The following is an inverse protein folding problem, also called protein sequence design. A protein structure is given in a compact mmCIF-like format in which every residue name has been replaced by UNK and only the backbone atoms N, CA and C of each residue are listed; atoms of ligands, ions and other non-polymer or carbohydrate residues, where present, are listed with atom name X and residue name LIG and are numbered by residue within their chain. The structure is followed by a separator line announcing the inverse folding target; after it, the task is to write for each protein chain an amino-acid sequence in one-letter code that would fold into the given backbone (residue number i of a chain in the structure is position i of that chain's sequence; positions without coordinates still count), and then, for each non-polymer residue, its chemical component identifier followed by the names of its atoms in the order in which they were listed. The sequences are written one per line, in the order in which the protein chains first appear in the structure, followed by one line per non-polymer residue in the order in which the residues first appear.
data_IF_430373941126
#
_entry.id   IF_430373941126
#
_cell.length_a   1.000
_cell.length_b   1.000
_cell.length_c   1.000
_cell.angle_alpha   90.00
_cell.angle_beta   90.00
_cell.angle_gamma   90.00
#
_symmetry.space_group_name_H-M   'P 1'
#
loop_
_entity.id
_entity.type
_entity.pdbx_description
1 polymer ?
#
# COMPACT_ATOMS: atom_id res chain seq x y z
N UNK A 1 -12.81 -46.05 -78.85
CA UNK A 1 -11.64 -45.57 -77.75
C UNK A 1 -12.12 -43.72 -77.40
N UNK A 2 -12.72 -43.10 -78.34
CA UNK A 2 -12.63 -41.92 -78.25
C UNK A 2 -13.67 -41.14 -76.67
N UNK A 3 -14.45 -41.92 -77.10
CA UNK A 3 -15.49 -41.45 -76.04
C UNK A 3 -15.35 -41.89 -74.00
N UNK A 4 -14.26 -43.16 -74.04
CA UNK A 4 -13.46 -43.27 -72.75
C UNK A 4 -12.69 -42.18 -73.14
N UNK A 5 -11.90 -41.50 -73.81
CA UNK A 5 -11.10 -40.40 -73.17
C UNK A 5 -11.79 -39.20 -72.97
N UNK A 6 -12.79 -38.91 -72.95
CA UNK A 6 -13.80 -37.98 -73.18
C UNK A 6 -13.84 -37.75 -71.70
N UNK A 7 -14.59 -38.88 -70.81
CA UNK A 7 -15.11 -38.93 -69.68
C UNK A 7 -13.87 -39.26 -68.99
N UNK A 8 -13.09 -39.55 -68.86
CA UNK A 8 -11.67 -39.50 -68.05
C UNK A 8 -11.23 -37.92 -68.09
N UNK A 9 -11.19 -36.91 -69.20
CA UNK A 9 -10.94 -35.52 -69.15
C UNK A 9 -12.06 -34.85 -68.53
N UNK A 10 -13.63 -35.47 -68.65
CA UNK A 10 -14.19 -34.63 -67.06
C UNK A 10 -14.42 -34.97 -66.10
N UNK A 11 -14.14 -36.51 -65.97
CA UNK A 11 -13.44 -37.00 -64.50
C UNK A 11 -12.78 -36.13 -63.95
N UNK A 12 -11.51 -36.00 -64.49
CA UNK A 12 -10.09 -35.05 -64.04
C UNK A 12 -10.80 -33.74 -64.28
N UNK A 13 -11.39 -33.26 -64.76
CA UNK A 13 -11.63 -31.86 -64.68
C UNK A 13 -12.62 -31.52 -63.20
N UNK A 14 -13.72 -32.45 -62.62
CA UNK A 14 -14.26 -32.48 -61.95
C UNK A 14 -13.02 -32.82 -60.77
N UNK A 15 -12.56 -33.93 -60.36
CA UNK A 15 -11.75 -33.91 -59.41
C UNK A 15 -10.70 -32.90 -59.19
N UNK A 16 -10.19 -31.78 -60.40
CA UNK A 16 -9.11 -30.61 -60.12
C UNK A 16 -10.25 -29.70 -59.67
N UNK A 17 -11.29 -29.77 -60.13
CA UNK A 17 -12.38 -28.18 -59.37
C UNK A 17 -12.77 -28.91 -58.13
N UNK A 18 -13.02 -29.89 -57.84
CA UNK A 18 -13.58 -30.35 -56.06
C UNK A 18 -12.20 -30.18 -55.32
N UNK A 19 -11.37 -30.54 -55.77
CA UNK A 19 -9.74 -30.54 -55.23
C UNK A 19 -9.38 -29.19 -54.54
N UNK A 20 -9.80 -28.00 -55.94
CA UNK A 20 -9.59 -26.57 -55.90
C UNK A 20 -10.72 -25.70 -54.34
N UNK A 21 -12.08 -26.31 -54.94
CA UNK A 21 -13.28 -26.12 -53.73
C UNK A 21 -13.11 -26.25 -52.19
N UNK A 22 -12.27 -27.61 -52.48
CA UNK A 22 -11.88 -27.99 -50.80
C UNK A 22 -10.48 -27.59 -50.18
N UNK A 23 -9.41 -26.33 -51.06
CA UNK A 23 -8.49 -25.98 -50.71
C UNK A 23 -8.86 -25.27 -50.51
N UNK A 24 -9.91 -24.12 -51.01
CA UNK A 24 -10.25 -23.13 -50.73
C UNK A 24 -11.21 -22.75 -49.39
N UNK A 25 -12.03 -24.09 -48.85
CA UNK A 25 -12.89 -24.28 -47.46
C UNK A 25 -11.86 -24.72 -46.54
N UNK A 26 -10.11 -24.94 -46.50
CA UNK A 26 -9.70 -24.82 -45.29
C UNK A 26 -9.20 -23.36 -44.74
N UNK A 27 -10.09 -23.01 -43.72
CA UNK A 27 -9.68 -21.95 -43.05
C UNK A 27 -8.12 -21.71 -43.13
N UNK A 28 -7.48 -21.13 -43.61
CA UNK A 28 -6.02 -20.56 -43.38
C UNK A 28 -6.60 -20.47 -41.67
N UNK A 29 -5.47 -21.36 -40.71
CA UNK A 29 -5.77 -20.75 -39.56
C UNK A 29 -4.59 -19.86 -39.57
N UNK A 30 -4.96 -18.46 -39.62
CA UNK A 30 -4.32 -17.16 -39.13
C UNK A 30 -4.00 -17.98 -37.70
N UNK A 31 -2.15 -18.07 -37.85
CA UNK A 31 -2.27 -18.49 -36.75
C UNK A 31 -2.02 -16.88 -35.46
N UNK A 32 -3.16 -17.24 -34.60
CA UNK A 32 -3.58 -16.24 -34.06
C UNK A 32 -1.77 -15.81 -33.03
N UNK A 33 -1.57 -14.90 -33.87
CA UNK A 33 -0.55 -14.08 -33.27
C UNK A 33 -0.93 -14.18 -31.39
N UNK A 34 -0.10 -14.76 -30.80
CA UNK A 34 -0.50 -15.29 -29.56
C UNK A 34 0.00 -13.97 -28.66
N UNK A 35 -0.80 -13.08 -28.84
CA UNK A 35 -0.66 -12.03 -27.95
C UNK A 35 0.14 -12.68 -26.64
N UNK A 36 1.24 -11.84 -26.40
CA UNK A 36 1.62 -11.29 -24.85
C UNK A 36 1.63 -11.71 -24.15
N UNK A 37 1.27 -13.07 -22.90
CA UNK A 37 0.72 -13.03 -22.02
C UNK A 37 0.96 -11.93 -21.54
N UNK A 38 -0.48 -11.35 -20.93
CA UNK A 38 -0.20 -10.38 -20.30
C UNK A 38 0.64 -10.27 -19.33
N UNK A 39 1.80 -9.68 -18.88
CA UNK A 39 3.03 -9.78 -18.01
C UNK A 39 2.40 -9.82 -16.37
N UNK A 40 2.75 -11.36 -16.00
CA UNK A 40 2.58 -12.19 -14.84
C UNK A 40 2.67 -10.62 -13.77
N UNK A 41 2.02 -10.57 -13.02
CA UNK A 41 2.13 -9.83 -12.15
C UNK A 41 2.31 -10.11 -10.99
N UNK A 42 3.59 -9.44 -10.71
CA UNK A 42 4.70 -10.15 -9.89
C UNK A 42 4.00 -9.67 -8.43
N UNK A 43 4.10 -10.79 -7.79
CA UNK A 43 3.01 -11.14 -6.81
C UNK A 43 3.44 -9.70 -5.50
N UNK A 44 2.73 -8.74 -5.53
CA UNK A 44 2.73 -7.46 -4.83
C UNK A 44 3.37 -7.68 -3.38
N UNK A 45 4.36 -7.25 -3.33
CA UNK A 45 5.28 -7.68 -1.93
C UNK A 45 4.47 -7.06 -1.36
N UNK A 46 3.92 -6.75 0.03
CA UNK A 46 3.63 -5.96 1.06
C UNK A 46 4.46 -5.13 1.00
N UNK A 47 3.74 -3.51 1.32
CA UNK A 47 4.52 -2.49 1.43
C UNK A 47 5.24 -2.59 2.88
N UNK A 48 6.64 -2.23 2.93
CA UNK A 48 7.22 -1.78 4.54
C UNK A 48 5.92 -1.15 5.36
N UNK A 49 6.19 -1.08 6.39
CA UNK A 49 5.41 -1.11 7.66
C UNK A 49 5.98 0.84 7.70
N UNK A 50 7.28 1.08 7.42
CA UNK A 50 8.01 2.48 7.30
C UNK A 50 7.15 3.02 6.09
N UNK A 51 6.53 2.69 4.92
CA UNK A 51 5.99 3.27 3.74
C UNK A 51 4.40 3.27 3.92
N UNK A 52 3.62 2.53 4.99
CA UNK A 52 2.40 2.18 5.16
C UNK A 52 1.65 3.61 5.33
N UNK A 53 0.88 3.84 4.99
CA UNK A 53 -0.39 5.00 5.22
C UNK A 53 -1.10 4.03 6.06
N UNK A 54 -1.14 5.04 7.62
CA UNK A 54 -2.17 4.99 8.65
C UNK A 54 -1.57 5.75 9.97
N UNK A 55 -1.96 5.29 10.97
CA UNK A 55 -2.00 6.05 12.21
C UNK A 55 -1.38 4.55 12.93
N UNK A 56 -0.56 4.98 14.62
CA UNK A 56 0.33 4.00 15.13
C UNK A 56 -0.26 4.55 16.67
N UNK A 57 -1.02 3.89 17.05
CA UNK A 57 -1.80 4.33 18.51
C UNK A 57 -0.90 3.96 19.09
N UNK A 58 -1.20 4.51 20.51
CA UNK A 58 -0.10 3.60 21.80
C UNK A 58 -0.72 2.87 22.40
N UNK A 59 -0.35 1.62 22.84
CA UNK A 59 -1.11 0.67 23.54
C UNK A 59 -1.50 1.08 24.87
N UNK A 60 -0.51 2.39 25.55
CA UNK A 60 -1.07 3.20 26.49
C UNK A 60 -1.37 4.10 26.65
N UNK A 61 -2.60 4.95 27.27
CA UNK A 61 -2.76 6.41 27.03
C UNK A 61 -1.83 7.39 28.03
N UNK A 62 -1.28 8.56 27.48
CA UNK A 62 -1.04 9.28 28.53
C UNK A 62 -1.43 10.79 28.01
N UNK A 63 -1.24 11.61 29.71
CA UNK A 63 -1.49 13.11 29.08
C UNK A 63 -0.76 13.51 29.45
N UNK A 64 0.02 14.77 28.75
CA UNK A 64 0.93 16.41 29.56
C UNK A 64 0.29 17.52 29.77
N UNK A 65 -0.14 17.97 30.40
CA UNK A 65 -1.12 18.98 30.94
C UNK A 65 -2.63 18.80 30.76
N UNK A 66 -3.05 19.64 29.81
CA UNK A 66 -4.64 19.21 29.07
C UNK A 66 -4.67 18.33 27.68
N UNK A 67 -3.60 17.85 27.35
CA UNK A 67 -3.30 16.96 25.90
C UNK A 67 -2.94 15.69 26.53
N UNK A 68 -4.05 15.22 25.82
CA UNK A 68 -4.14 13.88 25.71
C UNK A 68 -3.35 13.26 24.11
N UNK A 69 -2.41 12.14 24.27
CA UNK A 69 -1.12 11.73 23.09
C UNK A 69 -2.36 10.63 22.04
N UNK A 70 -2.48 10.87 21.54
CA UNK A 70 -3.69 9.97 20.46
C UNK A 70 -2.77 8.81 19.73
N UNK A 71 -1.50 9.52 19.37
CA UNK A 71 -1.15 8.85 17.95
C UNK A 71 0.07 9.26 17.34
N UNK A 72 0.34 9.02 16.30
CA UNK A 72 1.35 9.62 15.09
C UNK A 72 1.01 9.26 13.62
N UNK A 73 1.35 9.79 12.66
CA UNK A 73 1.51 8.90 11.47
C UNK A 73 2.55 9.15 11.02
N UNK A 74 3.45 8.25 9.82
CA UNK A 74 4.87 8.00 9.29
C UNK A 74 4.05 9.07 7.61
N UNK A 75 3.35 8.11 7.25
CA UNK A 75 2.82 8.62 6.10
C UNK A 75 1.53 9.03 5.26
N UNK A 76 0.97 10.21 4.35
CA UNK A 76 2.02 10.67 3.62
C UNK A 76 2.60 11.76 4.29
N UNK A 77 2.02 12.39 5.94
CA UNK A 77 3.17 13.37 6.53
C UNK A 77 3.72 13.07 7.68
N UNK A 78 4.69 13.14 7.93
CA UNK A 78 5.18 12.47 9.49
C UNK A 78 4.25 13.69 10.96
N UNK A 79 3.12 13.08 11.42
CA UNK A 79 2.67 14.38 12.32
C UNK A 79 2.55 13.42 13.91
N UNK A 80 2.52 14.26 14.35
CA UNK A 80 1.95 13.88 16.30
C UNK A 80 0.54 14.35 16.09
N UNK A 81 -0.62 13.72 17.11
CA UNK A 81 -1.90 13.80 17.28
C UNK A 81 -1.79 13.65 18.58
N UNK A 82 -2.45 15.01 19.05
CA UNK A 82 -2.91 15.18 20.70
C UNK A 82 -4.53 15.33 20.39
N UNK A 83 -5.01 15.13 21.75
CA UNK A 83 -6.76 15.45 21.60
C UNK A 83 -6.52 16.67 22.49
N UNK A 84 -7.22 17.46 23.09
CA UNK A 84 -8.10 18.36 24.25
C UNK A 84 -8.62 17.60 24.68
N UNK A 85 -8.27 17.33 26.11
CA UNK A 85 -9.36 16.63 27.29
C UNK A 85 -10.48 16.87 27.27
N UNK A 86 -10.60 18.37 27.71
CA UNK A 86 -11.83 18.86 27.92
C UNK A 86 -12.88 18.92 26.44
N UNK A 87 -12.46 18.60 25.19
CA UNK A 87 -13.00 18.65 24.00
C UNK A 87 -13.27 17.61 23.17
N UNK A 88 -12.03 16.80 23.31
CA UNK A 88 -11.96 15.49 22.30
C UNK A 88 -11.48 16.03 20.80
N UNK A 89 -11.34 17.54 21.11
CA UNK A 89 -10.78 17.79 19.67
C UNK A 89 -9.12 16.91 19.05
N UNK A 90 -8.96 16.42 18.28
CA UNK A 90 -7.59 16.22 18.08
C UNK A 90 -6.80 17.33 17.14
N UNK A 91 -5.52 17.41 17.45
CA UNK A 91 -4.42 18.73 17.00
C UNK A 91 -3.22 17.68 16.41
N UNK A 92 -3.46 17.90 14.99
CA UNK A 92 -2.02 17.30 14.58
C UNK A 92 -1.24 18.02 14.77
N UNK A 93 0.49 17.61 14.56
CA UNK A 93 1.47 19.04 14.99
C UNK A 93 2.36 17.89 13.98
N UNK A 94 3.07 18.69 13.08
CA UNK A 94 4.03 18.11 12.00
C UNK A 94 5.86 18.01 12.51
N UNK A 95 6.21 16.84 11.95
CA UNK A 95 7.39 16.57 11.90
C UNK A 95 8.36 17.51 11.41
N UNK A 96 9.08 18.08 12.01
CA UNK A 96 10.16 18.41 10.88
C UNK A 96 11.54 18.32 10.63
N UNK A 97 11.67 16.99 11.54
CA UNK A 97 12.75 16.10 11.69
C UNK A 97 11.80 14.89 11.56
N UNK A 98 12.23 13.62 10.51
CA UNK A 98 11.92 12.92 10.25
C UNK A 98 12.44 11.45 9.66
N UNK A 99 13.10 10.78 10.16
CA UNK A 99 13.86 9.76 9.81
C UNK A 99 13.35 8.66 9.86
N UNK A 100 12.82 7.58 8.88
CA UNK A 100 11.95 6.97 8.99
C UNK A 100 12.51 5.96 7.76
N UNK A 101 12.85 4.22 8.29
CA UNK A 101 13.77 3.53 7.51
C UNK A 101 12.72 2.36 7.77
N UNK A 102 13.15 0.92 7.12
CA UNK A 102 12.47 -0.29 7.98
C UNK A 102 12.88 -0.81 9.18
N UNK A 103 14.00 -0.38 9.64
CA UNK A 103 14.61 -0.76 11.09
C UNK A 103 14.63 0.42 12.09
N UNK A 104 14.30 1.94 11.58
CA UNK A 104 13.93 3.02 13.02
C UNK A 104 13.37 3.60 12.38
N UNK A 105 12.65 4.36 13.41
CA UNK A 105 11.96 5.99 13.32
C UNK A 105 12.39 6.84 14.34
N UNK A 106 12.81 7.93 13.72
CA UNK A 106 13.21 9.26 14.88
C UNK A 106 12.01 10.20 14.57
N UNK A 107 11.52 10.91 15.15
CA UNK A 107 10.32 12.18 14.59
C UNK A 107 10.88 13.10 15.96
N UNK A 108 11.03 14.49 15.36
CA UNK A 108 11.01 15.44 16.13
C UNK A 108 10.31 16.16 16.05
N UNK A 109 8.67 17.03 16.30
CA UNK A 109 7.40 17.57 16.44
C UNK A 109 7.41 18.63 17.24
N UNK A 110 7.07 19.56 16.48
CA UNK A 110 7.01 20.89 17.63
C UNK A 110 5.77 21.42 17.91
N UNK A 111 5.06 20.93 19.33
CA UNK A 111 3.76 21.11 19.20
C UNK A 111 3.45 22.50 19.94
N UNK A 112 3.17 23.79 19.74
CA UNK A 112 3.22 25.08 20.20
C UNK A 112 2.42 25.18 21.86
N UNK A 113 1.69 24.38 22.40
CA UNK A 113 1.09 24.34 23.58
C UNK A 113 1.74 23.44 24.33
N UNK A 114 2.91 22.65 23.72
CA UNK A 114 3.64 21.63 25.25
C UNK A 114 4.92 21.67 24.63
N UNK A 115 5.19 22.12 23.92
CA UNK A 115 7.14 21.89 23.28
C UNK A 115 7.36 20.73 22.58
N UNK A 116 8.53 20.37 22.46
CA UNK A 116 9.28 19.21 21.60
C UNK A 116 8.46 18.28 21.79
N UNK A 117 8.28 17.24 20.80
CA UNK A 117 8.10 15.95 20.85
C UNK A 117 9.11 15.04 20.46
N UNK A 118 9.50 14.30 20.56
CA UNK A 118 10.25 13.35 20.29
C UNK A 118 9.65 11.71 19.99
N UNK A 119 10.55 11.09 18.97
CA UNK A 119 9.74 9.64 19.05
C UNK A 119 10.93 9.23 18.53
N UNK A 120 11.10 8.14 19.50
CA UNK A 120 12.38 7.05 18.61
C UNK A 120 12.12 5.86 19.20
N UNK A 121 12.35 5.23 17.91
CA UNK A 121 11.54 3.95 18.26
C UNK A 121 12.06 2.94 16.88
N UNK A 122 11.62 1.62 16.90
CA UNK A 122 12.02 0.68 15.96
C UNK A 122 10.67 -0.07 15.39
N UNK A 123 10.75 -0.73 14.32
CA UNK A 123 9.48 -1.78 14.05
C UNK A 123 9.61 -2.85 14.49
N UNK A 124 8.83 -3.91 14.58
CA UNK A 124 8.26 -4.76 15.61
C UNK A 124 8.36 -5.82 14.25
N UNK A 125 8.08 -5.29 13.25
CA UNK A 125 7.26 -5.90 11.96
C UNK A 125 7.83 -5.26 10.84
N UNK A 126 8.56 -5.82 9.50
CA UNK A 126 9.19 -5.53 8.27
C UNK A 126 8.12 -5.00 7.24
N UNK A 127 6.80 -5.15 7.54
CA UNK A 127 6.17 -5.64 6.68
C UNK A 127 4.33 -5.08 7.11
N UNK A 128 3.92 -4.24 6.44
CA UNK A 128 2.68 -4.02 6.98
C UNK A 128 1.53 -4.64 7.28
N UNK A 129 1.30 -4.90 8.13
CA UNK A 129 -0.04 -5.71 8.80
C UNK A 129 -1.17 -5.76 8.45
N UNK A 130 -2.00 -6.83 8.42
CA UNK A 130 -3.48 -6.17 8.31
C UNK A 130 -4.07 -6.78 9.86
N UNK A 131 -2.99 -7.03 10.70
CA UNK A 131 -3.81 -7.34 12.00
C UNK A 131 -3.98 -5.87 12.66
N UNK A 132 -5.11 -5.81 13.53
CA UNK A 132 -5.79 -4.32 14.20
C UNK A 132 -5.03 -4.44 15.33
N UNK A 133 -5.15 -5.37 15.87
CA UNK A 133 -4.27 -5.73 17.40
C UNK A 133 -2.92 -5.82 18.06
N UNK A 134 -2.44 -5.86 16.95
CA UNK A 134 -0.67 -6.43 16.92
C UNK A 134 -0.05 -4.87 17.24
N UNK A 135 0.77 -4.98 18.48
CA UNK A 135 1.70 -4.14 18.57
C UNK A 135 3.28 -3.81 17.25
N UNK A 136 3.44 -3.02 16.03
CA UNK A 136 4.35 -3.47 14.97
C UNK A 136 5.23 -1.95 15.29
N UNK A 137 5.00 -1.08 16.03
CA UNK A 137 6.59 -0.15 16.52
C UNK A 137 6.63 -0.27 17.87
N UNK A 138 8.19 -0.44 18.57
CA UNK A 138 8.64 0.23 19.77
C UNK A 138 8.81 1.55 19.70
N UNK A 139 8.45 2.25 20.60
CA UNK A 139 9.28 3.52 20.68
C UNK A 139 9.18 4.42 22.00
N UNK A 140 10.41 5.17 22.16
CA UNK A 140 10.34 6.37 24.03
C UNK A 140 10.14 6.91 23.01
N UNK A 141 8.65 7.95 23.47
CA UNK A 141 7.94 9.18 23.45
C UNK A 141 8.51 10.17 24.52
N UNK A 142 9.58 10.74 24.06
CA UNK A 142 9.18 12.06 25.06
C UNK A 142 8.75 13.37 24.91
N UNK A 143 8.11 14.46 25.84
CA UNK A 143 7.64 15.57 25.48
C UNK A 143 8.53 16.34 26.47
N UNK A 144 9.14 17.42 26.10
CA UNK A 144 9.83 18.28 26.24
C UNK A 144 9.57 19.82 26.28
N UNK A 145 8.88 20.52 27.43
CA UNK A 145 8.66 22.21 27.16
C UNK A 145 9.70 22.28 26.81
N UNK A 146 9.05 23.61 26.39
CA UNK A 146 9.97 25.26 25.87
C UNK A 146 11.35 25.48 26.32
N UNK A 147 10.95 25.24 28.23
CA UNK A 147 12.25 25.59 29.18
C UNK A 147 13.27 24.35 29.09
N UNK A 148 13.03 23.43 28.34
CA UNK A 148 13.70 22.25 27.87
C UNK A 148 13.51 21.07 29.51
N UNK A 149 12.51 21.23 30.35
CA UNK A 149 12.15 20.26 31.09
C UNK A 149 11.24 19.29 30.41
N UNK A 150 11.70 17.96 30.86
CA UNK A 150 11.26 16.45 30.22
C UNK A 150 9.67 16.56 30.99
N UNK A 151 8.86 16.85 30.31
CA UNK A 151 7.38 16.82 31.01
C UNK A 151 7.21 15.26 30.91
N UNK A 152 7.58 14.51 29.87
CA UNK A 152 6.54 12.94 29.96
C UNK A 152 8.63 12.38 28.82
N UNK A 153 8.83 10.91 29.77
CA UNK A 153 9.34 10.22 29.10
C UNK A 153 9.32 8.66 29.11
N UNK A 154 8.62 7.85 28.77
CA UNK A 154 8.40 6.70 28.01
C UNK A 154 8.47 5.69 26.93
N UNK A 155 8.45 4.07 27.66
CA UNK A 155 8.85 3.26 26.09
C UNK A 155 7.33 3.09 25.94
N UNK A 156 6.69 2.86 24.95
CA UNK A 156 4.98 1.83 24.53
C UNK A 156 5.46 1.11 23.50
N UNK A 157 5.00 0.82 23.14
CA UNK A 157 4.04 0.03 21.90
C UNK A 157 3.02 0.37 21.07
N UNK A 158 2.69 0.54 20.10
CA UNK A 158 2.19 1.19 19.13
C UNK A 158 1.57 0.55 17.81
N UNK A 159 0.36 0.12 18.17
CA UNK A 159 -0.70 -0.55 17.03
C UNK A 159 -1.22 0.21 16.26
N UNK A 160 -0.66 -0.45 14.47
CA UNK A 160 -0.92 0.65 12.75
C UNK A 160 -2.59 0.15 13.19
N UNK A 161 -2.85 1.21 12.73
CA UNK A 161 -4.15 0.91 11.62
C UNK A 161 -4.07 2.13 10.90
N UNK A 162 -4.68 1.49 9.56
CA UNK A 162 -4.83 2.19 8.15
C UNK A 162 -5.68 2.80 8.28
N UNK A 163 -5.06 4.19 7.32
CA UNK A 163 -6.35 5.40 7.44
C UNK A 163 -7.21 5.05 6.76
N UNK A 164 -8.59 5.31 6.84
CA UNK A 164 -9.99 4.98 6.44
C UNK A 164 -9.55 6.26 5.37
N UNK A 165 -9.51 5.62 3.65
CA UNK A 165 -10.09 6.21 2.84
C UNK A 165 -11.58 7.26 3.02
N UNK A 166 -10.96 8.47 3.34
CA UNK A 166 -12.10 9.36 3.58
C UNK A 166 -13.97 8.82 3.26
N UNK A 167 -14.76 8.87 4.19
CA UNK A 167 -15.92 9.37 3.89
C UNK A 167 -15.59 10.59 3.93
N UNK A 168 -15.87 11.48 2.27
CA UNK A 168 -16.52 12.73 2.17
C UNK A 168 -17.64 13.03 3.02
N UNK A 169 -17.72 14.38 3.83
CA UNK A 169 -18.21 14.87 4.22
C UNK A 169 -18.97 15.42 3.38
N UNK A 170 -19.89 15.15 3.24
CA UNK A 170 -21.38 15.41 2.31
C UNK A 170 -22.03 16.45 3.14
#
# INVERSE_FOLDING_TARGET
MRRNRLLLLLAVGLAVAFLLVLRQRTPTSTNAERRPAPPVAEPRHPPLQADAEGYYVPGYSFSVNRFHFTGFSLRPEALVTFARTTAGIEQPAGCFEALIRADTVHLRCDYPQLGTVTIDGKFLTRFATTSLDAAVLSAVVTVRAASGDILYSARDSFVWHRARLGRGSG
#
